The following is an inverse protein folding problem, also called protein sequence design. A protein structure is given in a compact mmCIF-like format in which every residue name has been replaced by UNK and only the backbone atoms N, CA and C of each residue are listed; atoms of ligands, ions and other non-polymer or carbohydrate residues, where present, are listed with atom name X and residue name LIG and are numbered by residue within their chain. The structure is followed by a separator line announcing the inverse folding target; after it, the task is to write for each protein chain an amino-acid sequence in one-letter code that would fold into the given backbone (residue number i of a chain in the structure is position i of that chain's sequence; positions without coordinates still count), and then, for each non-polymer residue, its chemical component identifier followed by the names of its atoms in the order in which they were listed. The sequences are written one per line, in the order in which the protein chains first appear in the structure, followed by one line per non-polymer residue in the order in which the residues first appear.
data_IF_385083045700
#
_entry.id   IF_385083045700
#
_cell.length_a   1.000
_cell.length_b   1.000
_cell.length_c   1.000
_cell.angle_alpha   90.00
_cell.angle_beta   90.00
_cell.angle_gamma   90.00
#
_symmetry.space_group_name_H-M   'P 1'
#
loop_
_entity.id
_entity.type
_entity.pdbx_description
1 polymer ?
#
# COMPACT_ATOMS: atom_id res chain seq x y z
N UNK A 1 -2.68 11.32 -5.42
CA UNK A 1 -3.20 10.55 -7.14
C UNK A 1 -2.38 9.17 -6.37
N UNK A 2 -3.66 7.91 -6.90
CA UNK A 2 -3.35 6.54 -6.67
C UNK A 2 -3.92 6.00 -8.12
N UNK A 3 -3.46 4.80 -8.15
CA UNK A 3 -3.06 4.21 -9.64
C UNK A 3 -2.99 2.87 -9.02
N UNK A 4 -4.46 2.38 -9.74
CA UNK A 4 -4.02 0.65 -10.23
C UNK A 4 -3.68 -0.25 -11.19
N UNK A 5 -2.91 -1.48 -10.81
CA UNK A 5 -2.45 -2.23 -12.20
C UNK A 5 -3.35 -2.76 -12.94
N UNK A 6 -2.81 -3.11 -14.17
CA UNK A 6 -4.22 -3.51 -15.41
C UNK A 6 -2.84 -4.40 -16.41
N UNK A 7 -2.46 -5.55 -15.76
CA UNK A 7 -1.70 -6.52 -17.08
C UNK A 7 -2.09 -6.84 -18.17
N UNK A 8 -3.56 -6.52 -18.14
CA UNK A 8 -4.25 -6.39 -19.83
C UNK A 8 -3.13 -5.57 -20.71
N UNK A 9 -3.29 -4.32 -20.09
CA UNK A 9 -2.81 -3.18 -20.46
C UNK A 9 -0.69 -2.93 -20.55
N UNK A 10 -0.73 -3.52 -18.90
CA UNK A 10 0.94 -3.19 -18.37
C UNK A 10 0.83 -1.98 -18.27
N UNK A 11 -0.20 -1.39 -17.63
CA UNK A 11 -0.09 0.10 -17.22
C UNK A 11 -0.68 0.41 -15.92
N UNK A 12 -0.12 1.21 -15.50
CA UNK A 12 -0.68 1.79 -14.04
C UNK A 12 -2.20 3.33 -14.69
N UNK A 13 -3.49 2.51 -14.10
CA UNK A 13 -4.60 3.33 -14.35
C UNK A 13 -4.83 4.66 -13.42
N UNK A 14 -5.23 5.92 -13.42
CA UNK A 14 -5.15 6.78 -12.21
C UNK A 14 -6.87 6.36 -11.57
N UNK A 15 -6.58 6.67 -10.45
CA UNK A 15 -8.06 6.46 -9.69
C UNK A 15 -7.51 7.37 -8.53
N UNK A 16 -9.08 7.88 -8.19
CA UNK A 16 -9.73 8.57 -7.24
C UNK A 16 -9.84 8.03 -5.78
N UNK A 17 -8.82 7.40 -4.94
CA UNK A 17 -8.87 6.61 -4.24
C UNK A 17 -8.02 7.11 -3.05
N UNK A 18 -8.12 7.68 -2.13
CA UNK A 18 -7.54 7.95 -0.96
C UNK A 18 -7.34 7.30 0.36
N UNK A 19 -6.37 6.68 1.46
CA UNK A 19 -6.25 6.36 2.22
C UNK A 19 -5.93 7.46 3.17
N UNK A 20 -6.14 8.03 4.33
CA UNK A 20 -5.61 8.97 5.10
C UNK A 20 -5.06 7.76 6.09
N UNK A 21 -3.53 8.23 6.61
CA UNK A 21 -2.66 7.10 7.40
C UNK A 21 -2.68 7.93 8.91
N UNK A 22 -3.04 7.16 9.66
CA UNK A 22 -2.36 7.70 11.07
C UNK A 22 -1.54 6.22 11.71
N UNK A 23 -1.30 7.29 12.72
CA UNK A 23 0.04 5.93 14.16
C UNK A 23 -0.61 4.47 14.20
N UNK A 24 -0.44 3.86 14.22
CA UNK A 24 -0.87 2.31 14.41
C UNK A 24 -1.59 1.74 13.19
N UNK A 25 -2.01 2.35 12.64
CA UNK A 25 -3.23 2.42 11.30
C UNK A 25 -2.64 1.05 10.89
N UNK A 26 -3.25 -0.14 10.59
CA UNK A 26 -3.05 -1.74 9.72
C UNK A 26 -3.89 -1.17 7.95
N UNK A 27 -2.82 -1.81 7.56
CA UNK A 27 -2.97 -2.04 6.38
C UNK A 27 -3.56 -3.17 5.97
N UNK A 28 -4.75 -3.46 5.09
CA UNK A 28 -5.47 -4.50 4.74
C UNK A 28 -5.78 -4.83 3.25
N UNK A 29 -5.94 -5.88 3.15
CA UNK A 29 -6.06 -6.32 1.42
C UNK A 29 -6.69 -5.65 0.57
N UNK A 30 -7.76 -5.19 0.96
CA UNK A 30 -9.13 -4.22 0.56
C UNK A 30 -7.91 -2.64 0.52
N UNK A 31 -7.19 -2.34 0.99
CA UNK A 31 -6.59 -1.52 0.42
C UNK A 31 -5.70 -1.32 -0.51
N UNK A 32 -5.04 -2.81 -0.65
CA UNK A 32 -3.60 -3.21 -1.96
C UNK A 32 -4.45 -3.52 -2.89
N UNK A 33 -6.06 -4.16 -3.53
CA UNK A 33 -6.37 -4.13 -4.55
C UNK A 33 -7.79 -3.95 -4.43
N UNK A 34 -8.09 -3.17 -5.28
CA UNK A 34 -9.51 -2.21 -5.83
C UNK A 34 -10.61 -3.34 -5.78
N UNK A 35 -10.14 -4.74 -5.76
CA UNK A 35 -11.31 -5.50 -6.29
C UNK A 35 -11.89 -6.35 -5.21
N UNK A 36 -10.90 -6.45 -3.74
CA UNK A 36 -11.06 -6.93 -2.70
C UNK A 36 -11.93 -5.64 -1.65
N UNK A 37 -13.04 -6.29 -1.22
CA UNK A 37 -14.33 -5.83 -0.79
C UNK A 37 -14.58 -5.96 0.74
N UNK A 38 -14.20 -5.62 1.81
CA UNK A 38 -14.08 -5.36 3.28
C UNK A 38 -16.22 -6.00 3.52
N UNK A 39 -15.92 -7.21 3.22
CA UNK A 39 -17.34 -7.66 3.91
C UNK A 39 -17.13 -9.28 4.49
N UNK A 40 -18.38 -9.43 5.10
CA UNK A 40 -18.60 -10.86 6.02
C UNK A 40 -18.40 -11.60 4.49
N UNK A 41 -17.99 -11.96 3.60
CA UNK A 41 -17.42 -13.61 2.59
C UNK A 41 -15.93 -13.43 2.60
N UNK A 42 -15.55 -12.86 3.06
CA UNK A 42 -13.50 -12.58 3.26
C UNK A 42 -13.28 -13.67 4.13
N UNK A 43 -12.39 -14.50 3.83
CA UNK A 43 -12.13 -15.11 4.72
C UNK A 43 -11.34 -14.27 5.77
N UNK A 44 -11.41 -15.41 7.10
CA UNK A 44 -10.11 -14.88 8.45
C UNK A 44 -8.58 -14.39 8.00
N UNK A 45 -8.25 -14.95 7.08
CA UNK A 45 -6.80 -14.61 6.55
C UNK A 45 -6.96 -13.29 6.05
N UNK A 46 -8.21 -13.17 4.93
CA UNK A 46 -8.25 -11.91 3.87
C UNK A 46 -8.12 -10.66 5.19
N UNK A 47 -9.01 -11.29 6.15
CA UNK A 47 -9.19 -10.09 7.27
C UNK A 47 -7.78 -9.60 7.99
N UNK A 48 -6.63 -10.58 7.85
CA UNK A 48 -5.81 -10.19 8.33
C UNK A 48 -4.93 -8.99 7.75
N UNK A 49 -4.40 -7.63 8.70
CA UNK A 49 -3.06 -6.98 8.25
C UNK A 49 -2.13 -7.32 7.33
N UNK A 50 -1.82 -6.65 6.27
CA UNK A 50 -0.86 -7.27 5.59
C UNK A 50 0.38 -6.25 5.84
N UNK A 51 0.26 -4.87 6.37
CA UNK A 51 0.94 -4.02 6.88
C UNK A 51 0.83 -2.72 7.96
N UNK A 52 1.38 -2.50 8.79
CA UNK A 52 1.46 -1.56 9.97
C UNK A 52 1.93 -0.16 9.58
N UNK A 53 1.27 1.03 9.58
CA UNK A 53 1.81 2.51 9.69
C UNK A 53 2.30 2.85 10.92
N UNK A 54 2.95 3.62 11.01
CA UNK A 54 4.10 3.76 12.28
C UNK A 54 4.64 5.56 12.05
N UNK A 55 4.61 6.32 13.24
CA UNK A 55 5.24 7.33 12.99
C UNK A 55 6.30 7.55 14.22
N UNK A 56 7.59 7.27 14.06
CA UNK A 56 8.45 7.03 14.53
C UNK A 56 9.28 7.96 14.37
N UNK A 57 10.26 8.74 15.77
CA UNK A 57 11.38 9.86 15.33
C UNK A 57 11.05 11.05 14.28
N UNK A 58 9.66 11.53 14.00
CA UNK A 58 9.80 12.17 12.94
C UNK A 58 9.10 11.69 11.69
N UNK A 59 9.62 10.54 11.20
CA UNK A 59 9.12 9.64 10.08
C UNK A 59 7.90 8.82 10.08
N UNK A 60 7.26 8.95 9.05
CA UNK A 60 6.30 7.61 8.60
C UNK A 60 6.84 6.52 8.56
N UNK A 61 6.67 5.73 8.30
CA UNK A 61 7.24 3.95 7.42
C UNK A 61 5.77 3.45 7.52
N UNK A 62 5.59 2.50 6.52
CA UNK A 62 5.32 1.35 6.46
C UNK A 62 5.78 0.13 6.33
N UNK A 63 5.39 -0.81 7.82
CA UNK A 63 6.25 -1.68 7.95
C UNK A 63 5.23 -2.82 7.41
N UNK A 64 6.21 -4.34 5.98
CA UNK A 64 5.58 -5.27 5.92
C UNK A 64 5.44 -6.04 6.49
N UNK A 65 3.95 -6.79 6.39
CA UNK A 65 3.54 -7.56 7.29
C UNK A 65 3.69 -9.17 6.67
N UNK A 66 2.82 -8.51 5.45
CA UNK A 66 2.36 -10.16 4.29
C UNK A 66 2.64 -9.89 3.01
N UNK A 67 2.63 -8.58 2.67
CA UNK A 67 2.85 -8.55 0.87
C UNK A 67 4.13 -9.02 0.99
N UNK A 68 3.83 -9.93 -0.59
CA UNK A 68 4.68 -10.13 -1.46
C UNK A 68 5.72 -9.92 -2.70
N UNK A 69 4.55 -8.56 -2.48
CA UNK A 69 5.15 -7.70 -4.12
C UNK A 69 5.76 -6.45 -3.35
N UNK A 70 6.17 -6.11 -2.81
CA UNK A 70 5.61 -4.49 -2.05
C UNK A 70 7.28 -4.00 -2.33
N UNK A 71 6.84 -2.98 -3.39
CA UNK A 71 8.37 -2.18 -4.07
C UNK A 71 8.37 -0.80 -3.28
N UNK A 72 9.53 -0.44 -3.27
CA UNK A 72 9.77 1.04 -3.48
C UNK A 72 9.92 1.79 -4.78
N UNK A 73 9.43 2.04 -5.66
CA UNK A 73 9.47 2.20 -6.94
C UNK A 73 10.42 3.47 -7.22
N UNK A 74 10.69 4.73 -6.35
CA UNK A 74 11.86 5.53 -6.57
C UNK A 74 13.20 4.82 -6.65
N UNK A 75 13.05 4.04 -5.66
CA UNK A 75 14.83 2.66 -5.77
C UNK A 75 14.63 1.77 -6.46
N UNK A 76 13.40 1.35 -6.92
CA UNK A 76 13.19 0.19 -7.22
C UNK A 76 13.49 -1.16 -6.65
N UNK A 77 13.35 -1.15 -5.18
CA UNK A 77 13.62 -1.98 -4.08
C UNK A 77 12.64 -2.73 -3.62
N UNK A 78 12.84 -4.18 -3.51
CA UNK A 78 11.68 -4.68 -2.96
C UNK A 78 12.05 -4.92 -1.34
N UNK A 79 10.18 -4.43 -0.87
CA UNK A 79 10.33 -4.27 0.63
C UNK A 79 10.13 -5.77 1.23
N UNK A 80 11.12 -7.02 2.01
CA UNK A 80 10.87 -7.84 2.12
C UNK A 80 9.46 -7.85 3.36
N UNK A 81 9.23 -8.77 4.10
CA UNK A 81 8.24 -9.16 5.01
C UNK A 81 9.20 -8.51 6.06
N UNK A 82 8.72 -7.86 7.06
CA UNK A 82 8.99 -7.55 8.30
C UNK A 82 10.14 -6.20 7.98
N UNK A 83 10.27 -6.10 7.16
CA UNK A 83 11.05 -4.69 6.51
C UNK A 83 10.08 -3.43 6.67
N UNK A 84 10.47 -2.32 6.18
CA UNK A 84 10.14 -1.05 6.51
C UNK A 84 10.60 -0.12 5.37
N UNK A 85 9.50 0.83 4.95
CA UNK A 85 9.75 1.86 4.07
C UNK A 85 9.64 3.41 4.95
N UNK A 86 10.22 4.02 4.26
CA UNK A 86 9.74 5.68 4.58
C UNK A 86 8.93 6.44 3.87
N UNK A 87 8.01 6.78 4.25
CA UNK A 87 6.97 7.72 3.06
C UNK A 87 7.52 9.34 3.36
N UNK A 88 7.84 9.38 2.43
CA UNK A 88 8.26 11.10 1.79
C UNK A 88 7.70 11.31 0.73
N UNK A 89 7.48 12.81 0.87
CA UNK A 89 6.47 13.22 -0.06
C UNK A 89 6.77 12.79 -1.31
N UNK A 90 5.68 12.38 -2.22
CA UNK A 90 5.63 12.29 -3.72
C UNK A 90 6.35 10.76 -3.92
N UNK A 91 6.56 10.17 -2.96
CA UNK A 91 7.39 8.58 -2.97
C UNK A 91 6.35 7.76 -3.75
N UNK A 92 6.66 6.86 -4.16
CA UNK A 92 5.51 5.58 -5.42
C UNK A 92 5.67 4.53 -4.38
N UNK A 93 4.90 3.95 -3.90
CA UNK A 93 4.98 2.22 -3.38
C UNK A 93 3.75 1.89 -4.07
N UNK A 94 4.35 0.48 -4.77
CA UNK A 94 3.40 -0.91 -5.44
C UNK A 94 3.28 -1.52 -4.71
N UNK A 95 1.75 -1.70 -4.31
CA UNK A 95 1.79 -2.75 -2.92
C UNK A 95 1.61 -4.05 -3.68
N UNK A 96 1.34 -4.44 -4.80
CA UNK A 96 1.32 -5.74 -5.64
C UNK A 96 1.79 -5.28 -7.09
N UNK A 97 1.80 -6.53 -8.08
CA UNK A 97 1.54 -6.55 -9.59
C UNK A 97 0.13 -7.21 -9.98
N UNK A 98 -0.48 -7.96 -9.06
CA UNK A 98 -1.78 -8.48 -9.73
C UNK A 98 -2.80 -6.98 -10.26
N UNK A 99 -3.92 -7.81 -11.05
CA UNK A 99 -4.85 -6.86 -11.27
C UNK A 99 -5.31 -6.48 -10.34
N UNK A 100 -5.57 -5.14 -10.40
CA UNK A 100 -5.84 -3.73 -9.60
C UNK A 100 -5.44 -3.67 -8.35
N UNK A 101 -3.90 -4.19 -7.90
CA UNK A 101 -3.10 -3.35 -7.27
C UNK A 101 -2.55 -2.73 -7.41
N UNK A 102 -2.63 -1.92 -5.86
CA UNK A 102 -2.29 0.08 -6.01
C UNK A 102 -0.92 0.30 -6.08
N UNK A 103 -0.78 1.11 -6.84
CA UNK A 103 0.12 1.69 -6.85
C UNK A 103 0.01 2.99 -6.03
N UNK A 104 0.42 3.53 -4.64
CA UNK A 104 0.25 4.58 -3.89
C UNK A 104 1.25 5.80 -4.57
N UNK A 105 1.09 7.11 -3.99
CA UNK A 105 1.76 8.20 -4.49
C UNK A 105 1.75 8.91 -2.97
N UNK A 106 2.52 9.02 -1.84
CA UNK A 106 2.55 9.71 -0.71
C UNK A 106 2.07 10.72 -0.61
N UNK A 107 1.43 11.22 -0.19
CA UNK A 107 1.20 12.94 -0.35
C UNK A 107 1.46 13.25 1.69
N UNK A 108 2.12 14.39 2.32
CA UNK A 108 2.27 14.37 3.40
C UNK A 108 0.98 15.59 3.66
N UNK A 109 0.40 15.34 4.67
CA UNK A 109 -0.31 16.89 5.42
C UNK A 109 0.68 17.29 6.65
N UNK A 110 0.28 19.01 5.89
CA UNK A 110 1.10 19.57 6.86
C UNK A 110 0.41 20.34 7.80
N UNK A 111 0.25 20.27 9.00
CA UNK A 111 -0.79 21.33 9.59
C UNK A 111 -0.20 22.56 10.46
#
# INVERSE_FOLDING_TARGET
LNFYYSPRHGTFNPENYRLMVYHHQSLYKWHVNRFVFPNERLSDEDKRPVGDFHFHNGKWILINRRLNDLWDKDKNVKIEINQAVELTEGKKILLGRQDGDRLIVVQLVKN
#
